data_IF_574720127214
#
_entry.id   IF_574720127214
#
_cell.length_a   1.000
_cell.length_b   1.000
_cell.length_c   1.000
_cell.angle_alpha   90.00
_cell.angle_beta   90.00
_cell.angle_gamma   90.00
#
_symmetry.space_group_name_H-M   'P 1'
#
loop_
_entity.id
_entity.type
_entity.pdbx_description
1 polymer ?
#
# COMPACT_ATOMS: atom_id res chain seq x y z
N UNK A 1 -6.06 3.71 14.54
CA UNK A 1 -4.84 2.92 14.34
C UNK A 1 -3.68 3.06 14.33
N UNK A 2 -3.46 2.09 15.20
CA UNK A 2 -1.60 1.47 15.43
C UNK A 2 -1.08 1.36 14.12
N UNK A 3 0.63 1.33 14.83
CA UNK A 3 1.31 1.07 14.07
C UNK A 3 1.22 -0.45 13.34
N UNK A 4 1.37 -1.19 14.59
CA UNK A 4 0.83 -2.66 14.02
C UNK A 4 -0.88 -3.14 13.40
N UNK A 5 -1.83 -2.44 13.63
CA UNK A 5 -2.91 -1.73 12.94
C UNK A 5 -2.55 -1.95 11.18
N UNK A 6 -1.37 -0.79 11.05
CA UNK A 6 -1.23 -0.37 10.00
C UNK A 6 -0.23 -1.63 9.16
N UNK A 7 0.64 -1.86 9.71
CA UNK A 7 1.79 -3.13 9.46
C UNK A 7 0.75 -3.98 8.96
N UNK A 8 -0.62 -4.98 10.06
CA UNK A 8 -1.25 -5.82 9.44
C UNK A 8 -2.41 -5.74 7.80
N UNK A 9 -2.60 -4.52 8.26
CA UNK A 9 -3.48 -4.27 7.01
C UNK A 9 -2.95 -4.04 5.97
N UNK A 10 -1.59 -3.64 5.70
CA UNK A 10 -0.58 -3.41 4.46
C UNK A 10 -0.26 -4.99 3.86
N UNK A 11 0.24 -5.52 4.76
CA UNK A 11 1.01 -7.11 4.68
C UNK A 11 -0.42 -7.83 4.15
N UNK A 12 -1.29 -7.68 4.62
CA UNK A 12 -2.75 -8.25 3.51
C UNK A 12 -2.84 -7.61 2.47
N UNK A 13 -3.19 -6.88 2.29
CA UNK A 13 -3.40 -5.98 0.95
C UNK A 13 -1.99 -6.14 0.12
N UNK A 14 -0.63 -6.22 0.53
CA UNK A 14 0.37 -6.50 -0.32
C UNK A 14 0.47 -8.41 -0.95
N UNK A 15 -0.62 -9.24 -0.04
CA UNK A 15 -0.68 -10.73 0.13
C UNK A 15 -1.71 -11.01 -1.01
N UNK A 16 -2.68 -10.76 -0.84
CA UNK A 16 -4.62 -10.96 -1.43
C UNK A 16 -3.94 -10.59 -2.99
N UNK A 17 -4.76 -11.55 -3.37
CA UNK A 17 -4.36 -11.94 -4.87
C UNK A 17 -6.24 -11.65 -5.83
N UNK A 18 -5.94 -11.72 -6.81
CA UNK A 18 -7.48 -12.21 -7.43
C UNK A 18 -8.22 -13.23 -7.06
N UNK A 19 -7.05 -14.52 -7.30
CA UNK A 19 -7.42 -15.91 -7.04
C UNK A 19 -8.28 -15.71 -5.20
N UNK A 20 -8.14 -14.89 -4.43
CA UNK A 20 -9.06 -15.14 -3.22
C UNK A 20 -10.34 -14.95 -3.37
N UNK A 21 -10.80 -13.56 -4.21
CA UNK A 21 -11.71 -13.19 -4.29
C UNK A 21 -12.32 -13.61 -5.45
N UNK A 22 -11.95 -14.36 -6.64
CA UNK A 22 -12.63 -14.72 -7.78
C UNK A 22 -12.21 -16.15 -8.25
N UNK A 23 -13.21 -16.64 -8.68
CA UNK A 23 -12.92 -17.90 -9.65
C UNK A 23 -12.55 -17.82 -11.13
N UNK A 24 -11.49 -18.64 -11.72
CA UNK A 24 -11.51 -18.53 -13.32
C UNK A 24 -11.78 -20.16 -13.33
N UNK A 25 -12.32 -19.56 -14.91
CA UNK A 25 -12.85 -21.49 -15.15
C UNK A 25 -13.95 -21.40 -16.93
N UNK A 26 -14.23 -21.90 -17.31
CA UNK A 26 -14.67 -22.45 -18.39
C UNK A 26 -16.21 -22.82 -18.26
N UNK A 27 -17.43 -21.91 -18.12
CA UNK A 27 -18.39 -21.70 -17.21
C UNK A 27 -19.27 -22.01 -19.12
N UNK A 28 -20.49 -22.66 -19.09
CA UNK A 28 -21.45 -22.58 -19.91
C UNK A 28 -22.21 -21.08 -19.28
N UNK A 29 -22.24 -20.72 -20.46
CA UNK A 29 -22.81 -18.96 -20.80
C UNK A 29 -23.72 -19.20 -21.17
N UNK A 30 -24.12 -19.71 -22.13
CA UNK A 30 -25.49 -20.44 -23.06
C UNK A 30 -26.11 -21.17 -23.83
N UNK A 31 -26.80 -21.24 -24.63
CA UNK A 31 -26.81 -22.42 -26.21
C UNK A 31 -27.06 -21.66 -27.14
N UNK A 32 -26.50 -22.42 -27.87
CA UNK A 32 -26.44 -21.63 -29.43
C UNK A 32 -27.60 -21.31 -30.04
N UNK A 33 -27.57 -21.19 -31.37
CA UNK A 33 -28.87 -21.61 -32.29
C UNK A 33 -29.29 -22.97 -32.56
N UNK A 34 -28.77 -23.83 -31.61
CA UNK A 34 -29.07 -25.51 -31.80
C UNK A 34 -29.62 -26.05 -30.37
N UNK A 35 -29.69 -25.27 -29.51
CA UNK A 35 -29.25 -25.82 -28.18
C UNK A 35 -28.50 -26.31 -27.66
N UNK A 36 -26.94 -26.26 -28.73
CA UNK A 36 -26.03 -26.68 -27.54
C UNK A 36 -25.48 -25.85 -26.80
N UNK A 37 -25.00 -26.90 -25.50
CA UNK A 37 -24.53 -25.65 -24.61
C UNK A 37 -22.96 -24.73 -24.85
N UNK A 38 -23.07 -23.46 -25.02
CA UNK A 38 -21.20 -22.50 -25.13
C UNK A 38 -20.96 -22.86 -23.99
N UNK A 39 -20.09 -22.98 -23.80
CA UNK A 39 -18.77 -22.75 -22.83
C UNK A 39 -17.46 -21.65 -22.87
N UNK A 40 -17.39 -20.86 -22.22
CA UNK A 40 -16.44 -19.70 -22.37
C UNK A 40 -15.51 -19.53 -20.84
N UNK A 41 -14.33 -19.69 -21.69
CA UNK A 41 -13.44 -19.38 -20.55
C UNK A 41 -14.37 -17.62 -19.62
N UNK A 42 -14.70 -17.72 -18.28
CA UNK A 42 -15.08 -16.26 -17.73
C UNK A 42 -14.89 -16.60 -15.95
N UNK A 43 -15.21 -15.65 -15.75
CA UNK A 43 -14.74 -15.72 -13.70
C UNK A 43 -16.12 -15.29 -13.48
N UNK A 44 -16.08 -15.35 -11.92
CA UNK A 44 -17.26 -14.96 -11.15
C UNK A 44 -16.36 -14.70 -9.18
N UNK A 45 -16.86 -13.82 -9.05
CA UNK A 45 -17.11 -13.92 -7.82
C UNK A 45 -17.27 -15.35 -6.51
N UNK A 46 -16.28 -15.77 -5.44
CA UNK A 46 -16.48 -16.67 -4.89
C UNK A 46 -17.50 -16.27 -3.94
N UNK A 47 -18.47 -17.55 -3.29
CA UNK A 47 -19.41 -17.47 -2.38
C UNK A 47 -18.81 -16.60 -1.40
N UNK A 48 -19.84 -15.49 -0.62
CA UNK A 48 -19.50 -14.42 0.58
C UNK A 48 -18.70 -15.56 1.58
N UNK A 49 -18.98 -16.76 1.78
CA UNK A 49 -18.83 -17.30 2.94
C UNK A 49 -17.10 -17.78 2.77
N UNK A 50 -16.85 -17.77 1.52
CA UNK A 50 -15.35 -18.72 0.83
C UNK A 50 -14.59 -17.24 0.87
N UNK A 51 -14.97 -16.25 0.91
CA UNK A 51 -13.88 -14.89 0.84
C UNK A 51 -14.16 -13.95 2.30
N UNK A 52 -12.77 -14.11 2.63
CA UNK A 52 -12.29 -13.39 4.39
C UNK A 52 -12.76 -12.48 4.47
N UNK A 53 -13.39 -11.31 4.98
CA UNK A 53 -13.67 -10.05 5.23
C UNK A 53 -11.79 -9.21 5.05
N UNK A 54 -10.88 -9.45 5.54
CA UNK A 54 -9.82 -9.25 5.15
C UNK A 54 -9.44 -8.82 3.66
N UNK A 55 -10.30 -10.32 2.44
CA UNK A 55 -9.45 -9.62 1.45
C UNK A 55 -10.35 -8.80 0.69
N UNK A 56 -11.69 -8.51 1.21
CA UNK A 56 -12.53 -7.42 0.83
C UNK A 56 -11.35 -6.05 1.21
N UNK A 57 -10.46 -5.77 1.97
CA UNK A 57 -10.29 -5.12 2.52
C UNK A 57 -9.20 -4.34 1.46
N UNK A 58 -8.86 -5.30 0.68
CA UNK A 58 -7.59 -5.28 -0.73
C UNK A 58 -8.44 -4.54 -2.44
N UNK A 59 -9.86 -4.56 -2.06
CA UNK A 59 -10.62 -3.99 -2.98
C UNK A 59 -10.88 -2.63 -3.20
N UNK A 60 -10.46 -1.89 -3.99
CA UNK A 60 -10.31 -0.36 -4.62
C UNK A 60 -11.34 -0.57 -5.11
N UNK A 61 -11.84 -0.81 -6.33
CA UNK A 61 -13.06 -0.35 -7.09
C UNK A 61 -14.33 -1.58 -7.25
N UNK A 62 -15.52 -1.75 -7.00
CA UNK A 62 -15.88 -2.53 -7.42
C UNK A 62 -17.51 -2.13 -8.57
N UNK A 63 -17.60 -2.39 -9.88
CA UNK A 63 -18.85 -1.79 -10.65
C UNK A 63 -19.21 -2.86 -11.41
N UNK A 64 -20.89 -2.52 -12.01
CA UNK A 64 -21.32 -3.57 -12.92
C UNK A 64 -21.77 -2.16 -13.96
N UNK A 65 -21.59 -1.37 -14.33
CA UNK A 65 -22.16 -0.55 -15.31
C UNK A 65 -22.21 -0.83 -16.42
N UNK A 66 -20.28 -1.28 -16.76
CA UNK A 66 -20.56 -1.51 -18.22
C UNK A 66 -19.30 -3.14 -18.04
N UNK A 67 -20.51 -4.11 -17.39
CA UNK A 67 -20.22 -5.29 -16.73
C UNK A 67 -19.37 -5.44 -15.39
N UNK A 68 -18.90 -6.85 -15.09
CA UNK A 68 -18.51 -7.24 -13.92
C UNK A 68 -16.75 -6.54 -14.21
N UNK A 69 -16.45 -5.65 -12.95
CA UNK A 69 -14.84 -4.99 -12.82
C UNK A 69 -14.51 -4.90 -11.30
N UNK A 70 -13.82 -5.37 -11.50
CA UNK A 70 -12.82 -5.61 -9.62
C UNK A 70 -11.65 -5.05 -10.12
N UNK A 71 -11.32 -3.81 -9.20
CA UNK A 71 -9.75 -3.54 -9.33
C UNK A 71 -9.30 -3.77 -7.81
N UNK A 72 -8.24 -4.15 -7.51
CA UNK A 72 -7.51 -4.45 -5.96
C UNK A 72 -6.45 -3.36 -5.96
N UNK A 73 -6.20 -2.75 -5.15
CA UNK A 73 -5.02 -2.34 -4.99
C UNK A 73 -3.38 -2.38 -5.04
N UNK A 74 -2.60 -1.52 -5.62
CA UNK A 74 -1.35 -2.39 -5.54
C UNK A 74 -1.06 -2.67 -5.16
N UNK A 75 -0.38 -3.79 -4.92
CA UNK A 75 0.62 -4.75 -3.96
C UNK A 75 2.14 -4.19 -3.48
N UNK A 76 2.16 -3.72 -5.16
CA UNK A 76 3.54 -3.47 -4.96
C UNK A 76 4.06 -2.01 -3.89
N UNK A 77 2.66 -0.75 -4.13
CA UNK A 77 2.57 0.09 -3.72
C UNK A 77 2.71 -0.20 -1.94
N UNK A 78 2.03 -1.04 -1.79
CA UNK A 78 1.75 -2.01 -0.23
C UNK A 78 3.34 -2.23 0.20
N UNK A 79 3.54 -3.28 -0.22
CA UNK A 79 4.92 -3.48 0.11
C UNK A 79 6.13 -2.42 0.14
N UNK A 80 6.31 -1.69 -0.60
CA UNK A 80 7.11 -0.23 -0.36
C UNK A 80 6.25 0.30 0.59
N UNK A 81 5.61 0.63 1.21
CA UNK A 81 5.32 1.47 2.62
C UNK A 81 5.25 0.72 3.10
N UNK A 82 5.16 -1.05 3.65
CA UNK A 82 5.82 -1.90 4.93
C UNK A 82 7.55 -1.83 4.71
N UNK A 83 8.13 -1.47 3.18
CA UNK A 83 9.46 -1.29 3.67
C UNK A 83 10.03 -0.05 3.92
N UNK A 84 9.49 1.01 3.67
CA UNK A 84 9.96 2.24 4.33
C UNK A 84 9.50 2.18 6.50
N UNK A 85 8.11 1.65 6.58
CA UNK A 85 7.97 1.56 8.00
C UNK A 85 9.04 0.45 8.58
N UNK A 86 9.74 -0.79 8.01
CA UNK A 86 10.28 -1.74 8.20
C UNK A 86 11.91 -1.11 8.63
N UNK A 87 12.00 0.01 7.75
CA UNK A 87 13.97 0.07 7.45
C UNK A 87 14.58 -1.08 6.78
N UNK A 88 13.51 -1.14 5.94
CA UNK A 88 14.43 -1.96 4.63
C UNK A 88 15.32 -1.04 3.81
N UNK A 89 14.35 0.34 3.45
CA UNK A 89 15.32 0.84 2.53
C UNK A 89 17.17 1.18 2.76
N UNK A 90 17.84 1.11 1.13
CA UNK A 90 18.70 1.44 2.09
C UNK A 90 19.21 3.22 2.86
N UNK A 91 20.06 3.26 3.63
CA UNK A 91 20.11 4.17 4.35
C UNK A 91 20.07 5.60 3.26
N UNK A 92 19.22 6.15 3.38
CA UNK A 92 19.37 7.49 2.42
C UNK A 92 20.27 8.59 3.00
N UNK A 93 21.13 9.43 2.35
CA UNK A 93 22.06 9.95 2.58
C UNK A 93 21.29 11.41 2.74
N UNK A 94 20.82 11.77 4.09
CA UNK A 94 20.26 12.81 4.11
C UNK A 94 21.63 14.06 4.53
N UNK A 95 21.37 15.21 3.59
CA UNK A 95 22.56 16.02 3.80
C UNK A 95 21.80 17.17 4.40
N UNK A 96 22.44 17.44 5.72
CA UNK A 96 21.41 18.48 6.74
C UNK A 96 22.42 19.78 5.73
N UNK A 97 22.14 20.90 5.11
CA UNK A 97 21.99 21.99 4.48
C UNK A 97 21.95 23.19 5.56
N UNK A 98 22.27 24.40 5.67
CA UNK A 98 21.85 25.61 6.41
C UNK A 98 21.09 26.13 5.59
N UNK A 99 20.39 27.24 6.20
CA UNK A 99 19.20 27.91 5.77
C UNK A 99 19.59 28.28 3.71
N UNK A 100 18.10 27.99 3.32
CA UNK A 100 17.86 28.19 2.28
C UNK A 100 19.15 27.06 1.05
N UNK A 101 19.07 25.89 1.43
CA UNK A 101 20.45 25.63 1.37
C UNK A 101 21.54 25.27 1.21
N UNK A 102 21.82 26.91 1.66
CA UNK A 102 23.68 27.09 1.95
C UNK A 102 24.25 26.36 2.93
N UNK A 103 25.97 26.88 2.86
CA UNK A 103 26.60 26.21 3.82
C UNK A 103 25.88 25.63 5.07
N UNK A 104 26.50 25.35 6.20
CA UNK A 104 26.04 25.19 7.72
C UNK A 104 27.18 26.02 8.37
N UNK A 105 26.02 27.29 9.03
CA UNK A 105 27.34 28.20 9.49
C UNK A 105 27.67 27.70 10.66
N UNK A 106 28.98 27.32 11.17
CA UNK A 106 29.38 27.24 12.16
C UNK A 106 30.45 28.25 12.78
N UNK A 107 30.29 28.35 14.26
CA UNK A 107 30.61 28.93 15.19
C UNK A 107 31.81 28.75 16.37
N UNK A 108 33.23 28.98 15.89
CA UNK A 108 34.23 28.06 16.98
C UNK A 108 33.67 29.38 18.36
N UNK A 109 32.94 28.85 19.09
CA UNK A 109 33.04 29.55 20.67
C UNK A 109 33.71 29.10 21.64
N UNK A 110 33.99 29.98 22.83
CA UNK A 110 34.79 29.84 24.02
C UNK A 110 34.04 29.45 24.81
N UNK A 111 34.31 28.17 25.86
CA UNK A 111 33.53 28.10 26.78
C UNK A 111 32.26 29.36 27.41
N UNK A 112 32.95 30.33 28.00
CA UNK A 112 32.23 31.34 28.52
C UNK A 112 31.19 31.73 27.44
N UNK A 113 31.52 32.16 26.17
CA UNK A 113 30.48 32.95 25.37
C UNK A 113 29.59 31.65 24.58
N UNK A 114 30.25 30.39 24.78
CA UNK A 114 28.71 29.41 24.82
C UNK A 114 28.18 28.90 25.88
N UNK A 115 28.61 29.52 26.81
CA UNK A 115 27.56 29.12 28.20
C UNK A 115 27.00 30.58 28.26
N UNK A 116 26.81 31.59 27.84
CA UNK A 116 26.39 32.62 27.81
C UNK A 116 24.69 32.30 26.50
N UNK A 117 25.42 32.21 25.09
CA UNK A 117 24.25 31.67 24.08
C UNK A 117 23.43 31.13 24.49
N UNK A 118 23.80 29.91 25.03
CA UNK A 118 23.12 28.65 25.82
C UNK A 118 21.83 29.78 26.96
N UNK A 119 22.44 30.39 27.68
CA UNK A 119 21.37 31.19 28.49
C UNK A 119 20.69 31.94 27.81
N UNK A 120 21.14 32.66 26.57
CA UNK A 120 20.16 33.43 26.15
C UNK A 120 18.87 32.90 25.04
N UNK A 121 19.47 31.29 24.67
CA UNK A 121 18.00 30.44 24.44
C UNK A 121 17.33 29.56 25.19
N UNK A 122 17.69 29.43 26.47
CA UNK A 122 17.23 28.85 27.26
C UNK A 122 16.06 29.30 27.91
N UNK A 123 16.46 30.98 28.16
CA UNK A 123 15.71 31.41 29.15
C UNK A 123 15.67 31.30 30.49
#
# INVERSE_FOLDING_TARGET
MTYTEALERLTLMGRTTIHDIATFGNYQIGEDEEGQPVFQASWKFKDSKDIKPEHLAAVAELSTKDGLKLKLHDPKAAIKQLAEMCGWEAPKKAELTGANGGPIQTSNLTPDEAAEAYRKVMG
#
